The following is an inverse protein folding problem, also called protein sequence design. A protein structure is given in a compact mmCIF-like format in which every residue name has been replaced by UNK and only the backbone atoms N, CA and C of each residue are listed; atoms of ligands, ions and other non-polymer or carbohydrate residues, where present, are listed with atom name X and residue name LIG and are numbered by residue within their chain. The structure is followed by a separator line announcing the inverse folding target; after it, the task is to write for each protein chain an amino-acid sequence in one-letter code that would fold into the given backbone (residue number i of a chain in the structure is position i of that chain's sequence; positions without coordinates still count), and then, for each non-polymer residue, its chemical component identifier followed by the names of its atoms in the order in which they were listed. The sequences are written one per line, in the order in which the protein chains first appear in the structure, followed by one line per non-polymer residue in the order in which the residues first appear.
data_IF_088099203363
#
_entry.id   IF_088099203363
#
_cell.length_a   1.000
_cell.length_b   1.000
_cell.length_c   1.000
_cell.angle_alpha   90.00
_cell.angle_beta   90.00
_cell.angle_gamma   90.00
#
_symmetry.space_group_name_H-M   'P 1'
#
loop_
_entity.id
_entity.type
_entity.pdbx_description
1 polymer ?
#
# COMPACT_ATOMS: atom_id res chain seq x y z
N UNK A 1 46.15 49.97 -3.89
CA UNK A 1 47.43 49.80 -3.32
C UNK A 1 47.81 48.69 -3.33
N UNK A 2 48.32 47.50 -3.87
CA UNK A 2 48.45 45.97 -3.44
C UNK A 2 49.28 45.55 -2.77
N UNK A 3 49.07 44.33 -2.33
CA UNK A 3 50.16 43.41 -1.47
C UNK A 3 50.16 41.76 -1.64
N UNK A 4 50.26 41.54 -2.24
CA UNK A 4 51.38 40.70 -2.40
C UNK A 4 51.46 38.77 -2.23
N UNK A 5 51.20 38.06 -2.97
CA UNK A 5 51.65 36.33 -3.49
C UNK A 5 52.53 36.19 -2.09
N UNK A 6 52.42 35.31 -1.63
CA UNK A 6 53.56 34.30 -1.35
C UNK A 6 53.27 33.25 -1.98
N UNK A 7 54.29 32.47 -2.31
CA UNK A 7 54.68 31.48 -3.12
C UNK A 7 54.87 30.66 -1.89
N UNK A 8 54.34 29.63 -1.31
CA UNK A 8 54.76 28.28 -0.35
C UNK A 8 55.49 26.61 -1.37
N UNK A 9 56.62 26.69 -1.55
CA UNK A 9 56.87 25.66 -2.15
C UNK A 9 56.76 24.38 -1.28
N UNK A 10 55.96 23.58 -1.30
CA UNK A 10 55.92 22.02 -0.73
C UNK A 10 57.06 21.38 -1.74
N UNK A 11 58.06 20.80 -0.75
CA UNK A 11 58.85 19.54 -0.99
C UNK A 11 58.59 17.93 -1.55
N UNK A 12 58.24 16.92 -2.08
CA UNK A 12 58.23 16.02 -2.36
C UNK A 12 59.22 15.19 -1.41
N UNK A 13 59.19 14.22 -0.36
CA UNK A 13 59.53 13.22 -0.11
C UNK A 13 59.78 12.22 -0.57
N UNK A 14 61.14 11.92 -0.42
CA UNK A 14 61.72 10.70 -1.41
C UNK A 14 60.45 9.16 -1.36
N UNK A 15 60.45 8.53 -2.52
CA UNK A 15 60.07 7.45 -3.13
C UNK A 15 61.09 6.00 -2.04
N UNK A 16 60.55 5.53 -1.42
CA UNK A 16 61.01 4.32 -0.55
C UNK A 16 60.53 3.02 -1.66
N UNK A 17 61.46 2.40 -1.94
CA UNK A 17 61.48 1.19 -2.88
C UNK A 17 60.51 0.27 -1.79
N UNK A 18 59.71 -0.51 -1.71
CA UNK A 18 59.46 -1.24 -1.29
C UNK A 18 59.13 -2.66 -1.97
N UNK A 19 59.64 -3.89 -1.61
CA UNK A 19 59.87 -5.08 -2.03
C UNK A 19 58.72 -5.63 -2.35
N UNK A 20 58.32 -6.26 -3.62
CA UNK A 20 57.32 -7.49 -3.48
C UNK A 20 57.41 -8.51 -3.18
N UNK A 21 56.36 -8.68 -1.78
CA UNK A 21 56.06 -9.90 -1.00
C UNK A 21 54.76 -10.21 -2.53
N UNK A 22 55.21 -11.08 -2.72
CA UNK A 22 53.70 -12.43 -3.75
C UNK A 22 52.97 -12.68 -2.29
N UNK A 23 51.78 -12.09 -1.96
CA UNK A 23 50.28 -12.66 -1.44
C UNK A 23 49.70 -13.32 -2.48
N UNK A 24 49.11 -14.92 -2.18
CA UNK A 24 48.30 -15.68 -3.09
C UNK A 24 47.24 -14.50 -3.38
N UNK A 25 46.73 -14.44 -4.01
CA UNK A 25 45.20 -14.39 -4.28
C UNK A 25 44.27 -15.26 -4.04
N UNK A 26 43.55 -14.96 -2.44
CA UNK A 26 42.47 -16.25 -2.71
C UNK A 26 41.28 -15.62 -3.50
N UNK A 27 41.16 -16.36 -4.58
CA UNK A 27 40.24 -16.35 -5.36
C UNK A 27 38.30 -16.30 -4.65
N UNK A 28 37.92 -15.31 -3.93
CA UNK A 28 36.66 -15.60 -3.47
C UNK A 28 35.70 -15.26 -4.34
N UNK A 29 35.36 -16.70 -4.48
CA UNK A 29 33.74 -16.95 -5.05
C UNK A 29 33.28 -16.18 -4.70
N UNK A 30 32.58 -15.03 -4.55
CA UNK A 30 31.03 -14.86 -4.09
C UNK A 30 30.16 -15.16 -4.84
N UNK A 31 29.25 -16.20 -4.33
CA UNK A 31 28.23 -17.04 -4.89
C UNK A 31 27.34 -15.79 -4.54
N UNK A 32 27.20 -15.11 -5.81
CA UNK A 32 25.96 -14.29 -5.73
C UNK A 32 24.86 -15.23 -5.66
N UNK A 33 24.05 -15.29 -4.16
CA UNK A 33 22.59 -16.07 -4.70
C UNK A 33 21.80 -15.16 -5.43
N UNK A 34 21.33 -15.92 -6.83
CA UNK A 34 20.65 -15.10 -7.55
C UNK A 34 19.15 -15.59 -6.95
N UNK A 35 18.39 -14.69 -6.35
CA UNK A 35 16.98 -14.73 -5.79
C UNK A 35 16.18 -15.59 -7.11
N UNK A 36 15.81 -16.37 -7.37
CA UNK A 36 15.39 -17.05 -8.82
C UNK A 36 14.08 -16.50 -8.55
N UNK A 37 13.98 -15.48 -9.63
CA UNK A 37 13.13 -14.61 -10.76
C UNK A 37 11.55 -15.46 -10.42
N UNK A 38 11.48 -16.51 -10.12
CA UNK A 38 10.72 -17.31 -9.70
C UNK A 38 9.39 -17.39 -8.64
N UNK A 39 10.31 -17.44 -7.30
CA UNK A 39 9.42 -16.73 -6.23
C UNK A 39 8.78 -15.71 -6.12
N UNK A 40 9.48 -14.53 -6.88
CA UNK A 40 8.38 -13.02 -6.66
C UNK A 40 7.23 -13.58 -7.45
N UNK A 41 7.30 -14.04 -9.00
CA UNK A 41 5.91 -14.73 -9.59
C UNK A 41 5.31 -14.97 -9.15
N UNK A 42 5.51 -16.38 -8.53
CA UNK A 42 4.31 -16.91 -7.50
C UNK A 42 3.88 -16.27 -6.32
N UNK A 43 4.38 -15.09 -6.17
CA UNK A 43 4.02 -14.10 -4.67
C UNK A 43 2.73 -13.46 -5.62
N UNK A 44 3.38 -13.01 -6.95
CA UNK A 44 2.36 -12.00 -7.84
C UNK A 44 1.18 -12.83 -8.12
N UNK A 45 0.89 -14.21 -8.06
CA UNK A 45 0.12 -14.46 -8.67
C UNK A 45 -1.10 -15.19 -7.66
N UNK A 46 -0.79 -14.68 -6.82
CA UNK A 46 -1.59 -15.21 -5.46
C UNK A 46 -3.19 -14.03 -5.16
N UNK A 47 -2.41 -13.02 -4.81
CA UNK A 47 -3.51 -11.67 -5.17
C UNK A 47 -4.60 -11.39 -5.72
N UNK A 48 -4.32 -11.82 -7.10
CA UNK A 48 -5.78 -12.50 -8.59
C UNK A 48 -6.23 -13.17 -8.17
N UNK A 49 -6.81 -14.31 -6.78
CA UNK A 49 -7.36 -14.89 -6.42
C UNK A 49 -8.13 -13.80 -5.23
N UNK A 50 -8.16 -12.37 -5.18
CA UNK A 50 -8.64 -11.84 -4.27
C UNK A 50 -9.84 -11.93 -4.42
N UNK A 51 -10.85 -11.24 -3.06
CA UNK A 51 -12.18 -11.20 -3.25
C UNK A 51 -12.85 -9.77 -3.80
N UNK A 52 -13.49 -9.17 -4.29
CA UNK A 52 -14.33 -7.91 -4.81
C UNK A 52 -14.70 -7.73 -3.12
N UNK A 53 -14.32 -6.33 -2.81
CA UNK A 53 -14.37 -6.05 -1.22
C UNK A 53 -15.48 -5.40 -1.00
N UNK A 54 -17.08 -5.57 -1.64
CA UNK A 54 -18.11 -5.45 -1.90
C UNK A 54 -19.12 -6.36 -2.01
N UNK A 55 -20.26 -6.78 -1.03
CA UNK A 55 -21.06 -7.53 -1.48
C UNK A 55 -21.89 -7.12 -2.60
N UNK A 56 -22.83 -6.18 -2.50
CA UNK A 56 -23.81 -6.03 -2.90
C UNK A 56 -23.26 -4.51 -4.22
N UNK A 57 -22.68 -4.83 -5.07
CA UNK A 57 -22.07 -3.81 -5.85
C UNK A 57 -23.20 -3.52 -6.96
N UNK A 58 -23.18 -1.89 -7.09
CA UNK A 58 -23.93 -1.17 -7.70
C UNK A 58 -23.73 -0.18 -9.23
N UNK A 59 -22.30 0.36 -8.83
CA UNK A 59 -21.59 1.23 -9.38
C UNK A 59 -19.84 1.73 -8.67
N UNK A 60 -18.92 1.79 -9.80
CA UNK A 60 -18.36 2.71 -9.46
C UNK A 60 -18.47 3.95 -9.42
N UNK A 61 -18.23 4.85 -9.11
CA UNK A 61 -18.52 6.19 -8.78
C UNK A 61 -17.84 7.21 -8.79
N UNK A 62 -16.39 7.20 -8.34
CA UNK A 62 -15.14 8.06 -8.08
C UNK A 62 -14.20 7.10 -8.52
N UNK A 63 -13.02 7.20 -9.87
CA UNK A 63 -12.15 6.78 -10.19
C UNK A 63 -11.10 7.41 -9.68
N UNK A 64 -9.48 6.39 -9.09
CA UNK A 64 -8.80 7.04 -8.62
C UNK A 64 -8.01 7.69 -9.49
N UNK A 65 -7.13 9.10 -8.87
CA UNK A 65 -6.55 10.20 -10.07
C UNK A 65 -6.80 11.51 -8.99
N UNK A 66 -6.81 12.31 -10.27
CA UNK A 66 -6.84 13.84 -10.05
C UNK A 66 -7.95 13.73 -10.33
N UNK A 67 -9.46 14.80 -9.63
CA UNK A 67 -10.64 15.03 -10.03
C UNK A 67 -11.05 16.16 -8.49
N UNK A 68 -12.09 16.29 -9.71
CA UNK A 68 -12.93 17.54 -8.78
C UNK A 68 -13.60 16.98 -7.23
N UNK A 69 -13.37 17.76 -6.48
CA UNK A 69 -13.49 17.17 -5.19
C UNK A 69 -15.28 17.61 -4.77
N UNK A 70 -15.97 16.64 -4.67
CA UNK A 70 -17.42 16.52 -4.41
C UNK A 70 -18.10 17.59 -3.55
N UNK A 71 -17.27 17.39 -2.13
CA UNK A 71 -17.86 18.43 -0.94
C UNK A 71 -17.18 19.53 -0.80
N UNK A 72 -15.80 20.15 -0.72
CA UNK A 72 -14.66 20.47 -1.10
C UNK A 72 -14.42 21.55 -2.27
N UNK A 73 -14.80 21.12 -3.60
CA UNK A 73 -14.45 21.93 -4.49
C UNK A 73 -12.67 22.03 -4.88
N UNK A 74 -12.52 22.47 -6.07
CA UNK A 74 -11.32 22.51 -6.23
C UNK A 74 -10.72 21.02 -7.03
N UNK A 75 -9.60 21.04 -7.75
CA UNK A 75 -8.74 19.55 -8.68
C UNK A 75 -8.04 18.82 -7.14
N UNK A 76 -8.52 17.83 -6.78
CA UNK A 76 -7.30 17.30 -5.56
C UNK A 76 -7.40 15.28 -6.16
N UNK A 77 -6.36 15.15 -5.81
CA UNK A 77 -5.82 13.68 -5.93
C UNK A 77 -6.95 12.88 -4.95
N UNK A 78 -7.59 11.35 -5.46
CA UNK A 78 -8.54 10.53 -5.08
C UNK A 78 -7.91 9.60 -4.79
N UNK A 79 -7.30 8.73 -3.85
CA UNK A 79 -6.81 8.18 -3.44
C UNK A 79 -7.09 6.44 -3.15
N UNK A 80 -8.08 6.39 -4.37
CA UNK A 80 -8.71 5.13 -4.44
C UNK A 80 -9.63 5.25 -5.65
N UNK A 81 -10.78 3.83 -5.23
CA UNK A 81 -11.57 3.82 -6.08
C UNK A 81 -13.12 3.62 -5.04
N UNK A 82 -13.82 4.57 -5.52
CA UNK A 82 -15.66 4.63 -4.53
C UNK A 82 -16.32 3.70 -5.62
N UNK A 83 -16.89 2.54 -4.27
CA UNK A 83 -17.63 1.79 -5.04
C UNK A 83 -19.06 1.96 -4.40
N UNK A 84 -20.23 2.35 -4.89
CA UNK A 84 -21.94 2.25 -4.99
C UNK A 84 -22.13 1.06 -4.09
N UNK A 85 -22.60 1.15 -2.93
CA UNK A 85 -23.38 -0.18 -2.49
C UNK A 85 -24.24 0.37 -1.45
N UNK A 86 -25.38 -0.45 -1.73
CA UNK A 86 -26.25 -0.25 0.01
C UNK A 86 -25.47 0.09 1.09
N UNK A 87 -26.09 1.00 1.69
CA UNK A 87 -25.68 0.88 3.09
C UNK A 87 -25.69 -0.06 4.30
N UNK A 88 -24.97 -1.00 4.96
CA UNK A 88 -24.99 -1.85 5.40
C UNK A 88 -24.99 -2.93 4.47
N UNK A 89 -24.26 -3.03 3.39
CA UNK A 89 -23.75 -4.30 2.31
C UNK A 89 -22.25 -4.20 2.99
N UNK A 90 -22.26 -6.14 3.02
CA UNK A 90 -21.15 -6.36 3.60
C UNK A 90 -19.46 -5.91 2.77
N UNK A 91 -18.60 -5.61 3.54
CA UNK A 91 -17.55 -5.40 3.14
C UNK A 91 -16.58 -6.28 3.66
N UNK A 92 -15.59 -6.75 2.49
CA UNK A 92 -14.68 -8.00 2.83
C UNK A 92 -13.34 -7.60 2.69
N UNK A 93 -12.52 -8.03 2.97
CA UNK A 93 -11.25 -7.83 3.54
C UNK A 93 -11.00 -8.29 1.77
N UNK A 94 -10.40 -7.57 0.86
CA UNK A 94 -9.69 -8.11 -0.63
C UNK A 94 -8.81 -9.18 -0.88
N UNK A 95 -7.47 -9.07 0.09
CA UNK A 95 -6.45 -10.21 0.52
C UNK A 95 -6.43 -10.55 2.11
N UNK A 96 -5.90 -11.62 2.51
CA UNK A 96 -5.75 -11.98 3.58
C UNK A 96 -4.33 -11.14 3.79
N UNK A 97 -4.47 -10.79 6.01
CA UNK A 97 -3.35 -9.94 6.21
C UNK A 97 -2.96 -9.52 7.55
N UNK A 98 -2.66 -8.55 8.19
CA UNK A 98 -3.34 -8.06 9.01
C UNK A 98 -3.76 -6.99 9.49
N UNK A 99 -4.69 -6.20 9.99
CA UNK A 99 -5.16 -4.93 10.94
C UNK A 99 -3.90 -4.02 11.18
N UNK A 100 -3.51 -3.07 10.30
CA UNK A 100 -2.60 -1.76 10.77
C UNK A 100 -2.69 -0.79 11.07
N UNK A 101 -4.37 -0.51 10.60
CA UNK A 101 -4.54 0.80 11.32
C UNK A 101 -6.02 0.49 11.85
N UNK A 102 -6.71 1.41 12.84
CA UNK A 102 -8.06 1.55 12.99
C UNK A 102 -8.46 2.93 12.61
N UNK A 103 -8.68 3.51 11.58
CA UNK A 103 -9.06 4.80 11.37
C UNK A 103 -10.47 5.48 11.77
N UNK A 104 -10.08 6.42 12.50
CA UNK A 104 -11.37 7.72 12.94
C UNK A 104 -11.14 9.06 13.18
N UNK A 105 -11.65 9.68 11.37
CA UNK A 105 -11.16 10.87 11.10
C UNK A 105 -12.22 11.37 9.97
N UNK A 106 -12.35 12.58 10.03
CA UNK A 106 -12.96 13.45 9.48
C UNK A 106 -13.06 13.07 8.03
N UNK A 107 -12.52 12.68 7.31
CA UNK A 107 -11.92 12.18 6.14
C UNK A 107 -12.44 10.76 5.72
N UNK A 108 -11.56 10.15 6.10
CA UNK A 108 -12.35 8.58 6.05
C UNK A 108 -13.41 7.97 7.12
N UNK A 109 -13.18 8.76 8.16
CA UNK A 109 -14.91 8.01 8.79
C UNK A 109 -14.18 7.34 9.38
N UNK A 110 -14.91 6.01 9.78
CA UNK A 110 -14.37 4.98 10.41
C UNK A 110 -13.72 3.85 9.03
N UNK A 111 -12.79 3.85 9.39
CA UNK A 111 -11.91 2.85 8.25
C UNK A 111 -10.88 1.65 8.58
N UNK A 112 -10.41 0.72 8.08
CA UNK A 112 -8.99 -0.04 8.53
C UNK A 112 -8.13 0.14 7.21
N UNK A 113 -7.29 -0.28 8.08
CA UNK A 113 -5.92 -0.53 6.91
C UNK A 113 -5.35 -2.19 6.97
N UNK A 114 -5.56 -2.87 6.28
CA UNK A 114 -4.80 -3.98 6.23
C UNK A 114 -3.35 -4.15 5.11
N UNK A 115 -2.62 -4.45 6.06
CA UNK A 115 -1.15 -5.32 5.30
C UNK A 115 -1.20 -6.56 5.06
N UNK A 116 -1.13 -6.70 3.72
CA UNK A 116 -1.06 -8.06 2.86
C UNK A 116 0.32 -8.09 2.40
N UNK A 117 1.44 -8.88 2.69
CA UNK A 117 2.65 -8.67 1.61
C UNK A 117 2.77 -7.17 1.84
N UNK A 118 3.48 -6.55 0.39
CA UNK A 118 3.97 -5.23 0.08
C UNK A 118 2.75 -4.40 -0.19
N UNK A 119 1.44 -5.39 0.03
CA UNK A 119 0.31 -3.99 -0.16
C UNK A 119 -0.49 -3.61 0.82
N UNK A 120 -0.51 -2.53 1.06
CA UNK A 120 -1.93 -1.31 2.03
C UNK A 120 -2.96 -1.66 1.45
N UNK A 121 -4.00 -2.11 2.03
CA UNK A 121 -5.63 -1.86 1.39
C UNK A 121 -6.22 -1.22 2.07
N UNK A 122 -7.01 -0.14 2.20
CA UNK A 122 -7.92 1.30 2.93
C UNK A 122 -9.02 0.81 2.66
N UNK A 123 -10.10 1.01 3.61
CA UNK A 123 -11.42 0.88 3.44
C UNK A 123 -12.05 1.71 4.23
N UNK A 124 -12.06 3.10 3.66
CA UNK A 124 -13.26 4.04 4.12
C UNK A 124 -14.52 4.10 4.31
N UNK A 125 -15.39 5.46 4.86
CA UNK A 125 -16.82 5.33 5.04
C UNK A 125 -17.80 4.14 6.05
N UNK A 126 -16.88 3.14 6.40
CA UNK A 126 -17.19 2.14 7.00
C UNK A 126 -18.62 2.39 8.19
N UNK A 127 -19.72 1.57 8.25
CA UNK A 127 -20.62 1.90 9.38
C UNK A 127 -19.97 0.97 10.38
N UNK A 128 -20.75 1.50 11.46
CA UNK A 128 -20.01 1.58 12.63
C UNK A 128 -19.60 2.43 13.84
N UNK A 129 -18.92 2.09 14.95
CA UNK A 129 -18.32 3.05 16.03
C UNK A 129 -16.81 2.17 15.86
N UNK A 130 -15.97 3.32 16.49
CA UNK A 130 -14.58 2.75 16.57
C UNK A 130 -14.44 3.61 18.22
N UNK A 131 -13.68 2.79 18.78
CA UNK A 131 -13.21 3.42 20.18
C UNK A 131 -12.39 2.42 21.00
N UNK A 132 -11.10 2.97 21.27
CA UNK A 132 -10.08 2.50 22.01
C UNK A 132 -9.89 1.67 20.84
N UNK A 133 -9.42 2.25 19.88
CA UNK A 133 -8.40 1.22 18.79
C UNK A 133 -9.24 0.26 18.45
N UNK A 134 -10.69 0.24 18.05
CA UNK A 134 -11.32 -1.07 17.82
C UNK A 134 -12.58 -0.81 16.89
N UNK A 135 -12.48 -1.00 15.46
CA UNK A 135 -13.59 -0.97 14.97
C UNK A 135 -14.77 -1.87 15.27
N UNK A 136 -16.09 -1.61 15.38
CA UNK A 136 -17.02 -2.34 15.99
C UNK A 136 -17.97 -2.27 15.13
N UNK A 137 -18.55 -2.81 14.36
CA UNK A 137 -19.74 -3.26 13.26
C UNK A 137 -20.64 -4.47 13.56
N UNK A 138 -21.64 -4.58 14.18
CA UNK A 138 -22.34 -5.81 14.72
C UNK A 138 -22.21 -6.18 15.51
N UNK A 139 -21.61 -7.56 15.55
CA UNK A 139 -20.99 -8.38 16.54
C UNK A 139 -19.44 -8.39 16.21
N UNK A 140 -18.87 -7.60 15.01
CA UNK A 140 -17.60 -7.95 14.67
C UNK A 140 -16.74 -6.96 15.36
N UNK A 141 -15.76 -6.87 15.83
CA UNK A 141 -14.57 -6.13 16.59
C UNK A 141 -13.20 -6.61 16.04
N UNK A 142 -12.65 -5.53 15.19
CA UNK A 142 -11.45 -5.29 14.85
C UNK A 142 -10.47 -4.52 15.40
N UNK A 143 -9.69 -4.52 15.91
CA UNK A 143 -8.33 -4.34 16.62
C UNK A 143 -7.01 -4.01 15.62
N UNK A 144 -5.84 -3.42 15.90
CA UNK A 144 -4.41 -3.36 15.08
C UNK A 144 -4.30 -4.63 15.60
N UNK A 145 -3.24 -5.82 14.51
CA UNK A 145 -2.48 -6.77 15.40
C UNK A 145 -3.66 -7.92 14.94
N UNK A 146 -5.00 -7.87 14.50
CA UNK A 146 -5.32 -8.59 14.19
C UNK A 146 -5.39 -9.24 12.52
N UNK A 147 -5.16 -10.62 12.71
CA UNK A 147 -5.26 -11.29 11.52
C UNK A 147 -6.68 -11.54 10.49
N UNK A 148 -6.73 -11.36 9.53
CA UNK A 148 -7.91 -11.71 8.63
C UNK A 148 -7.69 -12.11 7.46
N UNK A 149 -8.70 -12.96 6.68
CA UNK A 149 -8.77 -13.77 5.88
C UNK A 149 -9.03 -13.05 4.71
N UNK A 150 -8.36 -13.61 3.16
CA UNK A 150 -8.75 -13.44 2.51
C UNK A 150 -10.83 -13.65 1.96
N UNK A 151 -11.03 -12.28 1.48
CA UNK A 151 -13.19 -12.57 1.71
C UNK A 151 -13.29 -12.19 3.06
N UNK A 152 -12.66 -12.39 4.47
CA UNK A 152 -13.26 -12.40 5.54
C UNK A 152 -14.44 -10.85 5.74
N UNK A 153 -15.11 -11.17 6.42
CA UNK A 153 -16.17 -10.12 6.68
C UNK A 153 -15.56 -9.48 7.95
N UNK A 154 -15.42 -7.61 7.33
CA UNK A 154 -14.63 -6.68 7.80
C UNK A 154 -15.42 -5.38 8.29
N UNK A 155 -16.43 -5.23 7.72
CA UNK A 155 -17.81 -4.70 8.27
C UNK A 155 -18.53 -4.65 7.48
N UNK A 156 -19.22 -3.06 7.46
CA UNK A 156 -20.23 -2.37 6.36
C UNK A 156 -20.22 -1.32 5.94
N UNK A 157 -20.87 -1.32 4.66
CA UNK A 157 -20.85 0.05 4.14
C UNK A 157 -21.51 1.18 4.99
N UNK A 158 -20.87 2.29 5.29
CA UNK A 158 -21.66 2.98 5.69
C UNK A 158 -21.62 4.55 5.17
N UNK A 159 -21.66 5.29 5.84
CA UNK A 159 -21.76 6.87 5.21
C UNK A 159 -20.74 7.96 6.67
N UNK A 160 -20.08 7.12 7.37
CA UNK A 160 -19.06 8.03 8.18
C UNK A 160 -17.87 8.46 7.60
N UNK A 161 -17.38 9.83 8.29
CA UNK A 161 -16.54 10.98 7.45
C UNK A 161 -17.02 11.85 6.26
N UNK A 162 -15.98 12.10 5.24
CA UNK A 162 -16.20 13.01 4.38
C UNK A 162 -17.01 12.39 3.24
N UNK A 163 -18.21 12.32 3.28
CA UNK A 163 -19.09 11.30 2.22
C UNK A 163 -20.57 12.00 1.65
N UNK A 164 -20.86 11.73 -0.07
CA UNK A 164 -22.37 12.49 -0.46
C UNK A 164 -22.83 11.21 -0.20
N UNK A 165 -23.00 10.16 -0.09
CA UNK A 165 -23.65 8.64 -0.05
C UNK A 165 -23.36 7.55 0.26
N UNK A 166 -23.84 6.17 0.47
CA UNK A 166 -23.54 5.37 0.58
C UNK A 166 -22.18 4.86 -0.22
N UNK A 167 -21.04 4.44 0.15
CA UNK A 167 -20.51 4.19 -1.02
C UNK A 167 -19.04 3.30 0.48
N UNK A 168 -18.03 2.52 -0.46
CA UNK A 168 -17.02 2.32 -0.16
C UNK A 168 -15.69 2.91 -0.83
N UNK A 169 -14.95 3.71 0.01
CA UNK A 169 -14.03 4.12 -0.51
C UNK A 169 -12.67 2.94 -0.60
N UNK A 170 -12.00 2.19 -1.59
CA UNK A 170 -11.05 1.43 -1.27
C UNK A 170 -9.71 2.08 -1.86
N UNK A 171 -8.82 2.27 -0.79
CA UNK A 171 -7.78 2.77 -1.35
C UNK A 171 -6.54 1.61 -1.46
N UNK A 172 -5.70 1.97 -2.59
CA UNK A 172 -4.58 0.65 -2.74
C UNK A 172 -2.88 1.16 -2.67
N UNK A 173 -2.21 0.49 -2.02
CA UNK A 173 -0.81 0.55 -1.79
C UNK A 173 -0.03 -0.17 -2.06
N UNK A 174 0.87 0.12 -2.74
CA UNK A 174 2.03 -1.45 -3.34
C UNK A 174 3.81 -0.88 -2.90
N UNK A 175 4.12 -1.25 -1.83
CA UNK A 175 5.27 -1.03 -0.93
C UNK A 175 5.82 1.30 -0.92
N UNK A 176 4.23 1.18 -0.22
CA UNK A 176 4.07 2.35 0.15
C UNK A 176 3.65 3.16 -0.69
N UNK A 177 3.83 3.18 -2.48
CA UNK A 177 3.15 4.15 -3.38
C UNK A 177 1.44 4.00 -3.46
N UNK A 178 1.05 4.75 -3.93
CA UNK A 178 -0.56 4.87 -4.17
C UNK A 178 -1.10 4.32 -5.59
N UNK A 179 -1.43 3.50 -5.68
CA UNK A 179 -1.89 2.58 -7.37
C UNK A 179 -3.17 2.94 -7.57
N UNK A 180 -4.02 2.45 -8.72
CA UNK A 180 -5.39 2.68 -9.23
C UNK A 180 -5.61 1.17 -8.89
N UNK A 181 -6.81 0.93 -8.04
CA UNK A 181 -7.16 -0.22 -7.55
C UNK A 181 -8.30 -0.80 -8.81
N UNK A 182 -8.29 -0.28 -9.83
CA UNK A 182 -8.93 -0.77 -11.15
C UNK A 182 -7.95 -1.87 -11.91
N UNK A 183 -6.35 -1.71 -12.18
CA UNK A 183 -6.07 -2.15 -11.97
C UNK A 183 -5.60 -3.41 -11.86
N UNK A 184 -5.94 -3.53 -10.31
CA UNK A 184 -5.98 -4.76 -9.53
C UNK A 184 -7.21 -5.59 -10.25
N UNK A 185 -8.58 -4.80 -9.85
CA UNK A 185 -9.30 -5.61 -10.67
C UNK A 185 -9.86 -6.35 -11.61
N UNK A 186 -8.82 -5.12 -12.50
CA UNK A 186 -8.88 -6.08 -14.29
C UNK A 186 -7.94 -7.34 -14.23
N UNK A 187 -7.14 -7.07 -13.45
CA UNK A 187 -6.12 -8.48 -13.33
C UNK A 187 -6.93 -9.88 -12.38
N UNK A 188 -7.68 -9.42 -11.55
CA UNK A 188 -8.24 -10.52 -10.80
C UNK A 188 -9.56 -11.40 -11.95
N UNK A 189 -10.30 -10.42 -12.65
CA UNK A 189 -11.05 -10.83 -13.63
C UNK A 189 -10.67 -11.92 -14.91
N UNK A 190 -9.00 -11.03 -15.56
CA UNK A 190 -8.65 -11.47 -16.77
C UNK A 190 -7.82 -13.00 -15.60
N UNK A 191 -7.47 -13.10 -14.55
CA UNK A 191 -7.04 -14.55 -14.39
C UNK A 191 -8.01 -15.55 -13.72
N UNK A 192 -9.25 -15.26 -13.24
CA UNK A 192 -10.45 -15.86 -13.41
C UNK A 192 -11.21 -16.58 -14.83
N UNK A 193 -10.78 -16.00 -16.29
CA UNK A 193 -11.38 -16.30 -17.33
C UNK A 193 -10.47 -17.29 -17.98
N UNK A 194 -8.78 -17.60 -17.47
CA UNK A 194 -7.94 -18.09 -18.03
C UNK A 194 -8.01 -19.39 -17.00
N UNK A 195 -9.07 -19.76 -16.58
CA UNK A 195 -9.23 -21.03 -15.66
C UNK A 195 -10.73 -21.62 -16.14
#
# INVERSE_FOLDING_TARGET
MPSACSEGRFRFPNVVSLRSSLVPALLGMALTASIPWSAEARGASRWTRGVFPVASFQAFTSPYGMRSHPIHGGIRPHRGLDIAAPQGSVVRSWWGGTVREVISDGGCGHGLVIQSGPYRHIYCHLQGRVSGGIHRSGRLALAVGQRVRTGEYIGHVGMTGSTTGPHLHWGLQYRGKWMDPVLVLRAMASSRRAR
#
